data_IF_548064981824
#
_entry.id   IF_548064981824
#
_cell.length_a   1.000
_cell.length_b   1.000
_cell.length_c   1.000
_cell.angle_alpha   90.00
_cell.angle_beta   90.00
_cell.angle_gamma   90.00
#
_symmetry.space_group_name_H-M   'P 1'
#
loop_
_entity.id
_entity.type
_entity.pdbx_description
1 polymer ?
#
# COMPACT_ATOMS: atom_id res chain seq x y z
N UNK A 1 -29.96 5.78 -26.67
CA UNK A 1 -29.95 5.06 -25.27
C UNK A 1 -29.51 4.02 -25.15
N UNK A 2 -28.49 3.75 -24.74
CA UNK A 2 -27.80 2.65 -24.65
C UNK A 2 -27.75 2.26 -22.96
N UNK A 3 -28.76 1.41 -22.72
CA UNK A 3 -28.71 1.31 -21.02
C UNK A 3 -27.25 0.11 -20.90
N UNK A 4 -26.09 0.83 -21.09
CA UNK A 4 -25.08 0.38 -20.68
C UNK A 4 -25.31 -0.21 -18.90
N UNK A 5 -25.94 -1.33 -18.86
CA UNK A 5 -25.88 -1.56 -17.62
C UNK A 5 -24.82 -2.20 -16.68
N UNK A 6 -24.19 -1.33 -16.34
CA UNK A 6 -22.50 -0.95 -15.57
C UNK A 6 -22.91 -2.44 -14.75
N UNK A 7 -22.37 -3.71 -15.53
CA UNK A 7 -22.77 -4.67 -14.38
C UNK A 7 -21.76 -4.71 -13.52
N UNK A 8 -22.22 -4.29 -11.90
CA UNK A 8 -21.15 -4.01 -11.02
C UNK A 8 -21.01 -5.48 -10.69
N UNK A 9 -19.48 -5.08 -10.31
CA UNK A 9 -18.63 -6.29 -10.26
C UNK A 9 -18.84 -7.21 -8.98
N UNK A 10 -19.55 -7.78 -8.16
CA UNK A 10 -19.51 -8.14 -7.50
C UNK A 10 -18.57 -8.98 -6.62
N UNK A 11 -17.71 -8.45 -5.77
CA UNK A 11 -15.87 -9.43 -5.92
C UNK A 11 -16.39 -10.43 -4.85
N UNK A 12 -17.64 -10.50 -4.08
CA UNK A 12 -17.64 -12.55 -3.67
C UNK A 12 -17.70 -13.14 -4.35
N UNK A 13 -18.16 -12.92 -5.46
CA UNK A 13 -18.87 -14.16 -6.75
C UNK A 13 -17.61 -14.19 -7.63
N UNK A 14 -16.66 -13.24 -7.31
CA UNK A 14 -15.11 -13.72 -8.11
C UNK A 14 -14.31 -15.07 -7.51
N UNK A 15 -13.60 -16.34 -8.34
CA UNK A 15 -12.89 -16.90 -8.07
C UNK A 15 -11.65 -15.78 -7.59
N UNK A 16 -10.86 -16.85 -6.77
CA UNK A 16 -9.65 -16.66 -6.46
C UNK A 16 -8.87 -15.47 -7.36
N UNK A 17 -8.48 -16.33 -8.43
CA UNK A 17 -7.60 -15.94 -9.77
C UNK A 17 -8.29 -14.10 -10.16
N UNK A 18 -9.91 -14.54 -10.72
CA UNK A 18 -10.64 -13.65 -10.70
C UNK A 18 -10.85 -12.41 -9.87
N UNK A 19 -10.40 -12.26 -8.45
CA UNK A 19 -10.46 -11.41 -7.54
C UNK A 19 -9.30 -11.37 -7.07
N UNK A 20 -7.76 -12.24 -7.21
CA UNK A 20 -6.42 -11.09 -7.29
C UNK A 20 -6.40 -10.32 -8.78
N UNK A 21 -7.12 -10.95 -9.62
CA UNK A 21 -6.88 -9.35 -10.66
C UNK A 21 -7.87 -8.29 -10.67
N UNK A 22 -8.67 -8.63 -10.24
CA UNK A 22 -9.88 -7.43 -10.07
C UNK A 22 -8.80 -6.16 -8.81
N UNK A 23 -8.73 -6.73 -7.72
CA UNK A 23 -7.47 -6.00 -6.87
C UNK A 23 -6.70 -5.23 -7.24
N UNK A 24 -5.68 -5.92 -8.30
CA UNK A 24 -4.81 -5.32 -8.92
C UNK A 24 -5.03 -4.18 -9.83
N UNK A 25 -6.51 -4.26 -10.35
CA UNK A 25 -7.02 -3.40 -11.02
C UNK A 25 -7.44 -2.42 -10.19
N UNK A 26 -8.37 -2.93 -8.45
CA UNK A 26 -8.95 -1.77 -7.87
C UNK A 26 -7.56 -0.93 -7.42
N UNK A 27 -6.53 -1.23 -7.02
CA UNK A 27 -5.60 -0.71 -6.40
C UNK A 27 -4.73 0.43 -7.18
N UNK A 28 -4.70 -0.35 -8.73
CA UNK A 28 -4.37 0.69 -9.75
C UNK A 28 -4.88 1.69 -9.92
N UNK A 29 -6.57 1.76 -9.88
CA UNK A 29 -7.58 3.05 -9.75
C UNK A 29 -7.50 3.30 -8.48
N UNK A 30 -6.49 3.19 -7.13
CA UNK A 30 -6.63 3.91 -5.90
C UNK A 30 -7.94 3.34 -5.27
N UNK A 31 -8.75 2.66 -5.47
CA UNK A 31 -10.22 2.14 -4.89
C UNK A 31 -9.79 1.40 -3.73
N UNK A 32 -9.80 2.14 -2.69
CA UNK A 32 -9.26 2.09 -0.82
C UNK A 32 -10.39 1.01 -0.57
N UNK A 33 -11.76 0.97 -0.67
CA UNK A 33 -12.61 0.54 -0.06
C UNK A 33 -13.07 -0.71 -1.10
N UNK A 34 -12.98 -1.29 -2.39
CA UNK A 34 -12.83 -2.19 -3.12
C UNK A 34 -11.88 -2.90 -2.62
N UNK A 35 -10.23 -2.70 -2.78
CA UNK A 35 -9.32 -2.93 -1.89
C UNK A 35 -9.19 -3.71 -0.61
N UNK A 36 -9.93 -3.10 0.55
CA UNK A 36 -10.57 -3.55 1.50
C UNK A 36 -11.06 -4.98 1.38
N UNK A 37 -12.33 -4.29 0.84
CA UNK A 37 -13.18 -5.41 0.41
C UNK A 37 -12.70 -7.19 0.28
N UNK A 38 -11.31 -7.16 -0.92
CA UNK A 38 -10.63 -7.86 -1.69
C UNK A 38 -10.09 -8.31 -0.44
N UNK A 39 -9.02 -7.51 0.74
CA UNK A 39 -8.55 -8.66 1.25
C UNK A 39 -9.20 -9.26 2.13
N UNK A 40 -10.45 -8.64 3.35
CA UNK A 40 -11.63 -9.31 3.93
C UNK A 40 -12.15 -11.24 3.10
N UNK A 41 -12.40 -10.43 1.96
CA UNK A 41 -12.78 -11.86 1.25
C UNK A 41 -11.93 -13.26 0.86
N UNK A 42 -10.50 -12.27 0.95
CA UNK A 42 -9.35 -13.50 0.92
C UNK A 42 -8.81 -14.31 1.86
N UNK A 43 -9.21 -13.51 3.34
CA UNK A 43 -8.98 -13.89 4.30
C UNK A 43 -9.92 -14.68 5.28
N UNK A 44 -11.33 -14.37 4.67
CA UNK A 44 -12.45 -15.37 5.12
C UNK A 44 -12.49 -16.41 4.10
N UNK A 45 -11.82 -16.90 2.67
CA UNK A 45 -11.43 -18.02 2.02
C UNK A 45 -10.35 -18.63 2.79
N UNK A 46 -9.28 -18.02 3.88
CA UNK A 46 -8.67 -19.05 4.70
C UNK A 46 -7.28 -18.67 3.72
N UNK A 47 -6.73 -17.57 3.22
CA UNK A 47 -5.55 -17.32 2.43
C UNK A 47 -5.06 -16.65 4.08
N UNK A 48 -3.56 -16.96 3.85
CA UNK A 48 -2.86 -16.27 4.91
C UNK A 48 -2.69 -14.66 4.51
N UNK A 49 -2.42 -13.97 5.76
CA UNK A 49 -2.37 -12.74 5.58
C UNK A 49 -0.85 -12.62 4.85
N UNK A 50 0.19 -13.04 4.82
CA UNK A 50 1.40 -13.66 3.67
C UNK A 50 1.23 -13.24 2.40
N UNK A 51 0.27 -14.70 2.22
CA UNK A 51 -0.44 -14.61 0.59
C UNK A 51 -1.24 -13.86 0.05
N UNK A 52 -2.03 -13.22 0.64
CA UNK A 52 -2.80 -11.79 0.39
C UNK A 52 -1.82 -10.23 -0.03
N UNK A 53 -0.83 -10.44 0.92
CA UNK A 53 0.22 -9.36 0.72
C UNK A 53 0.90 -9.58 -0.55
N UNK A 54 1.51 -10.30 -0.36
CA UNK A 54 2.78 -10.98 -1.58
C UNK A 54 1.65 -11.17 -3.21
N UNK A 55 0.76 -11.56 -3.25
CA UNK A 55 -0.07 -12.10 -4.40
C UNK A 55 -0.99 -10.93 -4.61
N UNK A 56 -1.75 -10.17 -3.95
CA UNK A 56 -2.88 -9.37 -4.31
C UNK A 56 -2.36 -8.18 -3.96
N UNK A 57 -1.68 -7.42 -3.32
CA UNK A 57 -1.06 -6.52 -2.60
C UNK A 57 0.28 -6.03 -3.39
N UNK A 58 0.82 -6.11 -3.33
CA UNK A 58 2.55 -5.98 -3.67
C UNK A 58 3.05 -6.20 -4.99
N UNK A 59 1.96 -7.51 -5.86
CA UNK A 59 2.10 -7.73 -7.32
C UNK A 59 1.20 -6.43 -7.60
N UNK A 60 -0.02 -5.94 -7.34
CA UNK A 60 -0.58 -4.58 -7.88
C UNK A 60 0.51 -3.22 -7.75
N UNK A 61 1.09 -3.22 -6.67
CA UNK A 61 1.96 -2.35 -6.66
C UNK A 61 2.90 -2.33 -7.55
N UNK A 62 3.74 -3.42 -7.73
CA UNK A 62 4.57 -4.21 -8.59
C UNK A 62 4.53 -3.19 -9.85
N UNK A 63 3.10 -3.60 -10.51
CA UNK A 63 2.59 -2.89 -11.65
C UNK A 63 2.10 -1.50 -11.84
N UNK A 64 1.85 -0.85 -10.66
CA UNK A 64 2.21 0.61 -10.30
C UNK A 64 3.57 1.45 -10.64
N UNK A 65 4.03 0.70 -10.12
CA UNK A 65 5.63 1.09 -10.04
C UNK A 65 6.42 1.11 -11.67
N UNK A 66 6.22 -0.25 -12.57
CA UNK A 66 6.64 -0.38 -13.54
C UNK A 66 5.90 1.15 -14.56
N UNK A 67 4.25 1.14 -14.19
CA UNK A 67 3.81 2.15 -15.44
C UNK A 67 4.33 3.32 -15.06
N UNK A 68 4.58 3.72 -13.17
CA UNK A 68 5.12 5.10 -13.08
C UNK A 68 6.76 5.37 -13.87
N UNK A 69 7.77 4.40 -13.35
CA UNK A 69 8.70 4.52 -14.15
C UNK A 69 8.98 4.59 -15.35
N UNK A 70 7.85 4.20 -16.89
CA UNK A 70 7.36 4.21 -18.22
C UNK A 70 6.91 4.99 -18.29
N UNK A 71 6.82 6.10 -17.54
CA UNK A 71 5.54 8.02 -17.56
C UNK A 71 4.39 7.00 -17.86
N UNK A 72 3.84 5.86 -17.84
CA UNK A 72 2.35 6.37 -18.09
C UNK A 72 1.34 6.61 -16.96
N UNK A 73 2.29 6.44 -15.72
CA UNK A 73 1.53 6.72 -14.22
C UNK A 73 2.60 8.33 -13.96
N UNK A 74 1.33 9.11 -13.39
CA UNK A 74 2.20 10.47 -12.57
C UNK A 74 2.10 10.48 -11.12
N UNK A 75 2.90 11.26 -10.39
CA UNK A 75 2.90 10.85 -9.40
C UNK A 75 1.25 11.18 -8.09
N UNK A 76 0.55 11.83 -8.57
CA UNK A 76 -0.85 11.75 -7.92
C UNK A 76 -2.25 10.39 -8.13
N UNK A 77 -1.65 9.68 -9.29
CA UNK A 77 -2.00 8.36 -9.83
C UNK A 77 -1.33 7.40 -8.65
N UNK A 78 -0.25 7.23 -8.66
CA UNK A 78 0.74 6.74 -7.72
C UNK A 78 0.37 7.04 -6.59
N UNK A 79 0.20 7.94 -5.92
CA UNK A 79 0.01 8.53 -4.47
C UNK A 79 -2.10 7.34 -3.93
N UNK A 80 -2.55 8.20 -4.87
CA UNK A 80 -4.29 7.36 -5.03
C UNK A 80 -3.73 5.44 -4.83
N UNK A 81 -3.05 5.26 -5.33
CA UNK A 81 -2.66 3.64 -5.41
C UNK A 81 -2.01 3.21 -4.37
N UNK A 82 -0.91 4.24 -3.79
CA UNK A 82 -0.37 4.14 -2.23
C UNK A 82 -1.52 4.28 -1.24
N UNK A 83 -2.52 5.08 -1.05
CA UNK A 83 -2.98 5.31 -0.27
C UNK A 83 -4.47 3.85 -0.14
N UNK A 84 -4.43 3.19 -1.37
CA UNK A 84 -5.42 1.97 -1.43
C UNK A 84 -4.26 0.62 -1.00
N UNK A 85 -2.94 0.96 -1.32
CA UNK A 85 -2.10 -0.54 -0.47
C UNK A 85 -2.49 0.40 1.15
N UNK A 86 -1.88 1.41 1.66
CA UNK A 86 -2.32 1.53 2.74
C UNK A 86 -3.16 1.09 3.49
N UNK A 87 -4.18 1.68 3.10
CA UNK A 87 -5.68 0.71 3.65
C UNK A 87 -5.89 -0.93 3.80
N UNK A 88 -5.44 -1.40 2.42
CA UNK A 88 -5.28 -2.95 2.86
C UNK A 88 -4.31 -3.25 3.74
N UNK A 89 -2.85 -2.46 4.02
CA UNK A 89 -2.03 -2.59 4.80
C UNK A 89 -2.88 -2.81 6.19
N UNK A 90 -3.24 -1.88 6.63
CA UNK A 90 -3.89 -1.43 7.96
C UNK A 90 -4.35 -2.93 8.63
N UNK A 91 -5.42 -3.94 7.94
CA UNK A 91 -5.87 -4.94 8.26
C UNK A 91 -4.81 -6.08 8.44
N UNK A 92 -3.99 -6.17 7.56
CA UNK A 92 -2.47 -7.01 7.19
C UNK A 92 -1.43 -6.87 8.15
N UNK A 93 -1.26 -5.90 8.38
CA UNK A 93 -0.01 -5.46 9.31
C UNK A 93 -0.40 -6.00 11.14
N UNK A 94 -1.52 -6.31 11.88
CA UNK A 94 -1.50 -6.83 13.07
C UNK A 94 -1.71 -8.44 13.05
N UNK A 95 -1.85 -8.78 11.85
CA UNK A 95 -2.21 -10.45 11.46
C UNK A 95 -0.55 -10.75 11.00
N UNK A 96 0.02 -10.02 10.10
CA UNK A 96 1.42 -10.28 9.66
C UNK A 96 2.37 -10.33 11.35
N UNK A 97 1.68 -9.49 11.79
CA UNK A 97 3.06 -9.27 13.32
C UNK A 97 2.46 -10.73 14.11
N UNK A 98 1.18 -11.56 14.35
CA UNK A 98 1.32 -12.70 14.84
C UNK A 98 1.78 -13.56 14.22
N UNK A 99 1.82 -13.86 13.30
CA UNK A 99 2.01 -14.87 12.45
C UNK A 99 3.62 -14.92 12.32
N UNK A 100 4.50 -14.19 12.55
CA UNK A 100 6.06 -13.78 12.15
C UNK A 100 6.08 -13.58 11.13
N UNK A 101 5.40 -13.49 10.25
CA UNK A 101 5.46 -13.25 8.68
C UNK A 101 6.88 -12.42 8.61
N UNK A 102 7.65 -12.58 7.46
CA UNK A 102 8.60 -11.58 7.11
C UNK A 102 7.51 -10.13 6.60
N UNK A 103 8.31 -8.86 7.57
CA UNK A 103 7.83 -7.68 6.55
C UNK A 103 8.59 -7.28 5.66
N UNK A 104 8.01 -6.59 4.92
CA UNK A 104 9.14 -5.72 3.88
C UNK A 104 10.16 -5.10 4.17
N UNK A 105 9.86 -4.28 5.67
CA UNK A 105 10.98 -3.41 5.68
C UNK A 105 10.27 -2.58 6.91
N UNK A 106 11.07 -1.77 7.70
CA UNK A 106 10.93 -0.24 8.63
C UNK A 106 11.80 0.90 7.73
N UNK A 107 11.22 1.66 7.39
CA UNK A 107 12.47 3.06 7.18
C UNK A 107 12.24 4.46 8.10
N UNK A 108 12.90 5.29 8.88
CA UNK A 108 13.12 6.12 9.34
C UNK A 108 13.21 7.17 8.37
N UNK A 109 12.47 8.30 8.46
CA UNK A 109 12.41 9.44 7.40
C UNK A 109 12.20 10.68 8.66
N UNK A 110 12.87 11.44 7.93
CA UNK A 110 13.17 13.06 8.84
C UNK A 110 13.24 13.73 8.00
N UNK A 111 13.64 15.31 8.72
CA UNK A 111 13.58 16.61 8.11
C UNK A 111 14.83 16.99 8.84
N UNK A 112 16.41 16.84 8.13
CA UNK A 112 17.56 17.54 9.01
C UNK A 112 17.41 18.55 10.02
N UNK A 113 18.23 18.77 11.28
CA UNK A 113 18.40 20.07 11.91
C UNK A 113 18.51 21.07 10.94
N UNK A 114 18.05 22.23 11.53
CA UNK A 114 17.57 23.46 10.36
C UNK A 114 16.88 23.43 9.39
N UNK A 115 16.41 22.34 9.07
CA UNK A 115 14.99 22.40 7.77
C UNK A 115 14.21 22.38 8.27
N UNK A 116 12.74 22.99 7.91
CA UNK A 116 11.62 22.78 8.37
C UNK A 116 11.00 22.38 7.07
N UNK A 117 11.31 21.70 5.86
CA UNK A 117 10.92 21.43 4.78
C UNK A 117 10.04 20.03 4.86
N UNK A 118 9.15 19.92 4.19
CA UNK A 118 8.10 18.34 5.35
C UNK A 118 7.40 17.77 3.55
N UNK A 119 7.40 19.10 2.26
CA UNK A 119 6.59 18.62 1.22
C UNK A 119 7.36 17.32 0.40
N UNK A 120 8.23 17.34 0.23
CA UNK A 120 8.88 15.73 -0.57
C UNK A 120 9.70 14.91 0.66
N UNK A 121 9.07 15.64 1.94
CA UNK A 121 9.48 14.56 3.15
C UNK A 121 8.29 13.10 2.79
N UNK A 122 7.23 14.19 2.92
CA UNK A 122 5.84 13.60 3.00
C UNK A 122 5.37 12.82 1.97
N UNK A 123 5.92 12.89 0.59
CA UNK A 123 5.46 12.52 -0.62
C UNK A 123 6.59 10.59 -0.59
N UNK A 124 7.83 10.73 -0.23
CA UNK A 124 8.49 9.95 0.13
C UNK A 124 7.78 8.87 0.98
N UNK A 125 7.80 9.50 1.76
CA UNK A 125 6.67 8.45 2.87
C UNK A 125 5.66 7.95 2.66
N UNK A 126 4.71 8.66 1.88
CA UNK A 126 3.32 8.10 1.42
C UNK A 126 4.03 6.79 0.11
N UNK A 127 4.66 7.13 -0.35
CA UNK A 127 5.27 6.02 -1.28
C UNK A 127 6.20 4.63 -1.03
N UNK A 128 6.95 4.75 -0.14
CA UNK A 128 7.37 3.91 0.62
C UNK A 128 6.25 2.91 1.52
N UNK A 129 5.21 4.01 2.37
CA UNK A 129 3.94 3.20 2.63
C UNK A 129 3.16 2.35 1.59
N UNK A 130 3.02 2.85 0.74
CA UNK A 130 2.72 2.09 -0.48
C UNK A 130 3.28 0.66 -1.26
N UNK A 131 4.63 0.83 -0.73
CA UNK A 131 5.36 -0.06 -1.49
C UNK A 131 5.35 -1.33 -0.14
N UNK A 132 4.82 -0.60 0.70
CA UNK A 132 4.37 -1.95 1.84
C UNK A 132 5.17 -1.87 3.13
N UNK A 133 6.52 -0.77 3.00
CA UNK A 133 7.43 -0.97 4.35
C UNK A 133 6.03 0.17 5.47
N UNK A 134 6.65 -0.25 6.63
CA UNK A 134 6.39 0.58 7.85
C UNK A 134 7.19 1.95 7.74
N UNK A 135 6.41 3.10 7.97
CA UNK A 135 7.55 4.18 7.96
C UNK A 135 7.81 4.81 9.12
N UNK A 136 8.52 5.03 9.62
CA UNK A 136 8.61 5.62 11.25
C UNK A 136 8.99 7.55 10.76
N UNK A 137 7.51 8.18 10.56
CA UNK A 137 8.28 9.63 10.23
C UNK A 137 8.87 10.49 11.87
N UNK A 138 9.58 10.66 11.55
CA UNK A 138 10.66 11.80 13.24
C UNK A 138 9.65 13.33 12.62
N UNK A 139 9.59 13.56 11.73
CA UNK A 139 9.21 14.95 11.21
C UNK A 139 10.25 16.04 10.83
N UNK A 140 10.52 17.52 11.37
CA UNK A 140 11.25 18.14 10.57
C UNK A 140 12.61 18.85 12.03
N UNK A 141 13.63 19.28 12.00
CA UNK A 141 14.32 19.94 11.91
C UNK A 141 14.81 18.59 13.50
N UNK A 142 15.19 17.88 13.24
CA UNK A 142 16.10 16.36 13.53
C UNK A 142 17.49 16.41 13.75
N UNK A 143 18.15 16.27 14.75
CA UNK A 143 19.10 16.18 14.85
C UNK A 143 19.72 14.39 14.40
N UNK A 144 20.70 14.49 14.37
CA UNK A 144 21.28 12.81 14.61
C UNK A 144 20.87 12.14 14.78
N UNK A 145 20.82 12.34 16.47
CA UNK A 145 20.17 11.73 17.52
C UNK A 145 19.01 11.01 17.54
N UNK A 146 17.85 11.66 17.14
CA UNK A 146 16.88 11.24 16.90
C UNK A 146 16.66 10.05 15.42
N UNK A 147 17.78 10.51 14.79
CA UNK A 147 17.42 8.90 13.72
C UNK A 147 17.72 7.83 14.43
N UNK A 148 19.06 8.22 15.33
CA UNK A 148 19.52 6.60 15.85
C UNK A 148 18.82 5.84 16.54
N UNK A 149 17.51 7.07 17.77
CA UNK A 149 16.84 6.38 18.56
C UNK A 149 15.87 5.57 17.93
N UNK A 150 15.43 6.21 16.58
CA UNK A 150 14.10 5.84 16.08
C UNK A 150 14.75 4.24 15.04
N UNK A 151 15.81 4.49 14.96
CA UNK A 151 16.52 2.98 14.50
C UNK A 151 16.53 1.85 16.02
N UNK A 152 16.80 2.37 17.28
CA UNK A 152 16.74 1.51 18.05
C UNK A 152 15.72 0.25 18.62
N UNK A 153 14.38 1.27 18.33
CA UNK A 153 12.83 0.94 18.69
C UNK A 153 12.53 0.06 17.18
#
# INVERSE_FOLDING_TARGET
MSDEFDDEIILSELNDEELVQQMHDDLYDGLQEEVVEGVNILLERGWTPYKVLTEALVAGMTIVGIDFRDGILFVPEVLMAANAMKSGMKILRPLLAETGAPQVGKMVIGTVKGDIHDIGKNLVSMMMEGAGFEVVDIGINNPVENYLEALDE
#
